data_IF_927832675233
#
_entry.id   IF_927832675233
#
_cell.length_a   1.000
_cell.length_b   1.000
_cell.length_c   1.000
_cell.angle_alpha   90.00
_cell.angle_beta   90.00
_cell.angle_gamma   90.00
#
_symmetry.space_group_name_H-M   'P 1'
#
loop_
_entity.id
_entity.type
_entity.pdbx_description
1 polymer ?
#
# COMPACT_ATOMS: atom_id res chain seq x y z
N UNK A 1 18.20 0.07 -16.97
CA UNK A 1 17.74 0.69 -16.03
C UNK A 1 17.45 -0.92 -14.59
N UNK A 2 17.76 0.30 -13.54
CA UNK A 2 17.72 -0.85 -12.25
C UNK A 2 15.91 -1.03 -11.68
N UNK A 3 15.84 -2.10 -12.20
CA UNK A 3 14.49 -2.49 -11.59
C UNK A 3 14.84 -2.93 -9.82
N UNK A 4 14.16 -2.04 -9.34
CA UNK A 4 14.42 -2.11 -8.09
C UNK A 4 13.23 -3.33 -7.52
N UNK A 5 14.34 -4.34 -6.68
CA UNK A 5 13.37 -5.50 -6.42
C UNK A 5 12.35 -5.14 -5.17
N UNK A 6 11.67 -6.29 -5.03
CA UNK A 6 10.67 -6.43 -4.19
C UNK A 6 10.75 -5.56 -3.12
N UNK A 7 10.58 -5.02 -2.15
CA UNK A 7 10.33 -4.63 -1.37
C UNK A 7 9.20 -3.88 -0.20
N UNK A 8 9.38 -4.72 0.97
CA UNK A 8 7.82 -4.15 2.04
C UNK A 8 8.24 -3.15 2.86
N UNK A 9 7.08 -2.50 2.74
CA UNK A 9 6.94 -1.36 3.49
C UNK A 9 5.95 -1.39 4.75
N UNK A 10 6.92 -0.85 5.88
CA UNK A 10 6.70 -0.80 7.60
C UNK A 10 6.39 0.23 7.75
N UNK A 11 5.50 0.16 8.92
CA UNK A 11 4.82 1.88 9.35
C UNK A 11 6.21 2.28 9.75
N UNK A 12 7.23 1.85 10.28
CA UNK A 12 8.12 2.53 10.49
C UNK A 12 9.13 3.53 9.29
N UNK A 13 8.73 3.10 8.29
CA UNK A 13 9.16 3.88 6.82
C UNK A 13 9.77 5.43 7.01
N UNK A 14 10.76 5.39 7.06
CA UNK A 14 11.51 7.12 7.07
C UNK A 14 10.84 7.63 5.44
N UNK A 15 10.85 6.98 4.15
CA UNK A 15 10.03 7.55 3.03
C UNK A 15 8.73 8.04 2.91
N UNK A 16 7.90 7.46 3.41
CA UNK A 16 6.49 7.83 3.95
C UNK A 16 6.63 7.99 5.35
N UNK A 17 5.10 9.56 5.16
CA UNK A 17 5.23 9.83 6.21
C UNK A 17 3.46 9.31 6.75
N UNK A 18 2.98 8.37 6.14
CA UNK A 18 1.53 7.98 6.63
C UNK A 18 1.92 6.48 7.33
N UNK A 19 0.77 6.89 8.06
CA UNK A 19 0.82 5.59 9.22
C UNK A 19 -0.27 5.35 9.58
N UNK A 20 -1.11 4.13 10.35
CA UNK A 20 -2.06 3.54 10.24
C UNK A 20 -3.07 5.32 11.44
N UNK A 21 -3.97 5.04 10.51
CA UNK A 21 -5.03 4.37 9.48
C UNK A 21 -4.90 4.40 8.23
N UNK A 22 -3.94 5.27 7.80
CA UNK A 22 -3.34 5.85 5.83
C UNK A 22 -2.90 5.55 5.11
N UNK A 23 -2.20 4.28 6.05
CA UNK A 23 -0.91 3.09 5.30
C UNK A 23 -1.80 2.46 4.10
N UNK A 24 -1.40 3.02 2.99
CA UNK A 24 -2.17 2.13 2.26
C UNK A 24 -1.23 1.35 1.40
N UNK A 25 -0.03 0.87 1.41
CA UNK A 25 0.70 0.13 0.76
C UNK A 25 1.89 -0.66 1.75
N UNK A 26 1.36 -1.66 1.08
CA UNK A 26 2.16 -3.30 1.98
C UNK A 26 3.30 -3.66 1.07
N UNK A 27 3.74 -3.60 -0.32
CA UNK A 27 4.68 -3.91 -0.53
C UNK A 27 4.24 -3.14 -2.08
N UNK A 28 6.13 -2.65 -2.59
CA UNK A 28 6.65 -2.38 -3.50
C UNK A 28 7.34 -3.77 -4.70
N UNK A 29 6.56 -4.17 -5.68
CA UNK A 29 7.04 -5.13 -6.31
C UNK A 29 8.44 -4.80 -7.46
N UNK A 30 7.96 -3.95 -8.04
CA UNK A 30 8.28 -3.22 -9.15
C UNK A 30 8.73 -1.70 -9.48
N UNK A 31 9.43 -0.98 -9.72
CA UNK A 31 9.16 0.48 -10.31
C UNK A 31 10.73 0.92 -11.14
N UNK A 32 9.94 1.79 -11.96
CA UNK A 32 11.19 2.71 -12.64
C UNK A 32 11.04 3.88 -12.11
N UNK A 33 12.16 4.65 -11.26
CA UNK A 33 12.39 5.67 -10.87
C UNK A 33 12.10 6.92 -11.94
N UNK A 34 11.56 7.97 -10.95
CA UNK A 34 10.95 9.04 -12.18
C UNK A 34 9.63 8.81 -13.03
N UNK A 35 9.25 7.40 -12.64
CA UNK A 35 8.45 6.89 -14.16
C UNK A 35 6.83 6.74 -12.98
N UNK A 36 7.22 5.44 -12.85
CA UNK A 36 5.90 4.40 -12.14
C UNK A 36 6.49 3.74 -10.84
N UNK A 37 5.91 2.82 -10.35
CA UNK A 37 5.78 2.18 -9.48
C UNK A 37 4.39 1.59 -9.00
N UNK A 38 4.58 -0.54 -9.17
CA UNK A 38 3.73 -1.02 -8.68
C UNK A 38 3.61 -1.87 -7.29
N UNK A 39 2.86 -1.77 -7.10
CA UNK A 39 2.48 -2.65 -5.52
C UNK A 39 1.10 -2.97 -4.98
N UNK A 40 0.95 -3.52 -4.06
CA UNK A 40 -0.17 -4.06 -3.16
C UNK A 40 -0.26 -3.66 -2.55
N UNK A 41 -1.64 -3.26 -1.75
CA UNK A 41 -2.15 -3.57 -0.78
C UNK A 41 -3.03 -4.83 0.17
N UNK A 42 -2.53 -5.61 1.00
CA UNK A 42 -3.28 -6.35 1.24
C UNK A 42 -4.40 -6.20 1.96
N UNK A 43 -6.10 -6.33 1.61
CA UNK A 43 -7.14 -5.98 2.13
C UNK A 43 -7.73 -7.20 3.22
N UNK A 44 -7.89 -6.94 4.16
CA UNK A 44 -8.52 -8.33 4.90
C UNK A 44 -9.85 -7.53 5.93
N UNK A 45 -10.74 -8.44 6.19
CA UNK A 45 -11.59 -8.05 7.16
C UNK A 45 -11.21 -7.23 8.11
N UNK A 46 -10.25 -7.37 9.13
CA UNK A 46 -9.46 -6.60 10.19
C UNK A 46 -9.31 -4.88 9.57
N UNK A 47 -9.30 -4.47 8.52
CA UNK A 47 -8.93 -2.92 8.01
C UNK A 47 -10.16 -2.79 8.75
N UNK A 48 -9.57 -1.32 8.94
CA UNK A 48 -10.48 -0.34 10.16
C UNK A 48 -11.58 0.19 9.36
N UNK A 49 -11.65 0.42 7.82
CA UNK A 49 -12.39 0.61 7.00
C UNK A 49 -13.54 -0.20 6.07
N UNK A 50 -13.05 -1.86 6.67
CA UNK A 50 -14.27 -2.84 6.47
C UNK A 50 -15.11 -2.59 7.56
N UNK A 51 -16.91 -2.64 7.53
CA UNK A 51 -17.39 -2.98 8.24
C UNK A 51 -18.77 -3.85 7.29
N UNK A 52 -19.62 -3.52 8.17
CA UNK A 52 -21.24 -4.98 7.70
C UNK A 52 -21.58 -3.76 6.35
N UNK A 53 -21.93 -2.50 6.62
CA UNK A 53 -21.99 -1.84 5.03
C UNK A 53 -20.86 -1.73 4.17
N UNK A 54 -19.94 -1.34 4.06
CA UNK A 54 -18.88 -1.31 3.58
C UNK A 54 -17.67 -2.59 3.79
N UNK A 55 -17.85 -3.26 2.01
CA UNK A 55 -16.79 -4.47 2.04
C UNK A 55 -16.05 -4.23 1.07
N UNK A 56 -15.62 -3.40 0.48
CA UNK A 56 -14.85 -2.81 -0.15
C UNK A 56 -13.88 -1.94 0.90
N UNK A 57 -12.79 -1.42 0.02
CA UNK A 57 -12.03 -0.25 -0.42
C UNK A 57 -12.79 0.95 -0.32
N UNK A 58 -12.50 2.05 0.32
CA UNK A 58 -13.85 3.24 -0.33
C UNK A 58 -13.68 3.85 -1.42
N UNK A 59 -12.10 3.72 -2.08
CA UNK A 59 -11.72 4.39 -3.39
C UNK A 59 -11.27 3.78 -4.54
N UNK A 60 -12.49 2.36 -4.88
CA UNK A 60 -12.18 1.13 -5.55
C UNK A 60 -13.06 1.92 -6.91
N UNK A 61 -13.68 2.81 -6.69
CA UNK A 61 -14.57 3.10 -7.71
C UNK A 61 -14.31 3.65 -8.95
#
# INVERSE_FOLDING_TARGET
MKLLKKKMISMNNPVLPHRYPFLFIDCVVESEPGKWVKGYKFITENDWFITENQKEMPFSS
#
